data_IF_596712470413
#
_entry.id   IF_596712470413
#
_cell.length_a   1.000
_cell.length_b   1.000
_cell.length_c   1.000
_cell.angle_alpha   90.00
_cell.angle_beta   90.00
_cell.angle_gamma   90.00
#
_symmetry.space_group_name_H-M   'P 1'
#
loop_
_entity.id
_entity.type
_entity.pdbx_description
1 polymer ?
#
# COMPACT_ATOMS: atom_id res chain seq x y z
N UNK A 1 62.44 30.11 44.37
CA UNK A 1 62.21 29.22 43.20
C UNK A 1 60.89 28.61 43.30
N UNK A 2 60.35 29.48 42.49
CA UNK A 2 58.41 28.58 42.24
C UNK A 2 58.75 27.59 41.18
N UNK A 3 58.16 26.09 41.44
CA UNK A 3 58.09 25.13 41.00
C UNK A 3 56.69 24.94 40.57
N UNK A 4 56.56 25.23 39.27
CA UNK A 4 55.28 25.31 38.22
C UNK A 4 55.03 23.58 38.00
N UNK A 5 53.68 23.66 38.80
CA UNK A 5 53.29 22.30 38.36
C UNK A 5 52.73 22.53 37.08
N UNK A 6 52.49 22.00 35.70
CA UNK A 6 52.18 21.51 34.82
C UNK A 6 50.86 20.52 34.95
N UNK A 7 49.63 21.24 34.82
CA UNK A 7 48.51 20.03 34.70
C UNK A 7 47.94 19.81 33.17
N UNK A 8 48.10 18.56 32.84
CA UNK A 8 47.85 17.98 31.79
C UNK A 8 46.47 17.71 31.83
N UNK A 9 46.04 18.49 31.30
CA UNK A 9 44.32 18.29 31.33
C UNK A 9 44.17 17.08 29.86
N UNK A 10 43.97 15.92 29.90
CA UNK A 10 43.63 15.27 29.13
C UNK A 10 41.88 15.39 28.46
N UNK A 11 41.98 15.79 27.22
CA UNK A 11 41.03 16.58 26.45
C UNK A 11 40.36 14.75 25.95
N UNK A 12 39.40 14.44 26.41
CA UNK A 12 38.21 13.67 26.17
C UNK A 12 38.11 14.39 24.83
N UNK A 13 37.93 13.95 23.74
CA UNK A 13 37.04 14.72 22.49
C UNK A 13 35.73 13.49 22.53
N UNK A 14 34.85 14.34 22.91
CA UNK A 14 33.26 13.91 22.47
C UNK A 14 33.33 13.45 21.32
N UNK A 15 33.35 12.79 20.48
CA UNK A 15 33.16 12.28 19.31
C UNK A 15 31.39 12.47 19.12
N UNK A 16 30.71 13.56 18.33
CA UNK A 16 29.62 13.31 18.59
C UNK A 16 29.37 11.79 17.56
N UNK A 17 27.91 11.62 18.64
CA UNK A 17 27.60 10.13 18.12
C UNK A 17 26.43 10.12 16.81
N UNK A 18 27.02 10.89 15.40
CA UNK A 18 26.43 10.63 14.24
C UNK A 18 25.51 9.36 14.54
N UNK A 19 24.02 9.78 14.72
CA UNK A 19 23.03 8.72 15.11
C UNK A 19 23.24 8.29 13.09
N UNK A 20 23.37 6.86 13.12
CA UNK A 20 23.32 6.44 11.28
C UNK A 20 21.80 6.44 11.15
N UNK A 21 21.55 7.71 10.02
CA UNK A 21 20.11 7.64 9.29
C UNK A 21 19.69 5.94 8.90
N UNK A 22 18.45 5.67 9.47
CA UNK A 22 18.77 4.02 8.59
C UNK A 22 17.38 4.30 8.07
N UNK A 23 17.79 4.04 6.67
CA UNK A 23 16.53 3.90 5.64
C UNK A 23 15.32 2.76 6.06
N UNK A 24 14.10 3.52 6.12
CA UNK A 24 12.96 2.69 6.19
C UNK A 24 12.96 1.28 5.70
N UNK A 25 12.67 0.45 6.40
CA UNK A 25 12.62 -1.21 5.53
C UNK A 25 11.53 -1.93 6.20
N UNK A 26 10.33 -2.42 5.23
CA UNK A 26 9.06 -3.45 5.78
C UNK A 26 9.97 -4.40 7.16
N UNK A 27 9.28 -4.69 8.20
CA UNK A 27 9.57 -5.66 8.76
C UNK A 27 8.62 -6.46 8.92
N UNK A 28 8.78 -8.13 8.32
CA UNK A 28 8.25 -9.03 8.26
C UNK A 28 8.35 -9.63 7.27
N UNK A 29 7.58 -10.90 6.88
CA UNK A 29 8.23 -11.65 5.98
C UNK A 29 7.27 -11.05 4.84
N UNK A 30 7.72 -11.35 3.45
CA UNK A 30 6.79 -11.59 2.22
C UNK A 30 5.54 -12.13 1.78
N UNK A 31 4.56 -11.72 2.84
CA UNK A 31 3.39 -12.49 2.83
C UNK A 31 2.07 -11.49 2.61
N UNK A 32 2.08 -10.89 1.43
CA UNK A 32 0.94 -10.31 1.01
C UNK A 32 -0.42 -11.04 0.90
N UNK A 33 -1.79 -10.42 0.72
CA UNK A 33 -3.08 -11.24 1.27
C UNK A 33 -3.07 -11.19 -0.23
N UNK A 34 -4.12 -12.20 -0.81
CA UNK A 34 -4.67 -12.42 -2.10
C UNK A 34 -6.75 -12.06 -1.83
N UNK A 35 -6.71 -12.13 -3.49
CA UNK A 35 -8.37 -11.99 -3.65
C UNK A 35 -8.46 -12.27 -4.76
N UNK A 36 -9.65 -13.09 -4.87
CA UNK A 36 -10.08 -13.34 -6.45
C UNK A 36 -11.24 -12.45 -6.90
N UNK A 37 -11.44 -11.37 -7.56
CA UNK A 37 -12.82 -10.85 -8.00
C UNK A 37 -13.03 -11.51 -9.06
N UNK A 38 -14.85 -11.62 -9.17
CA UNK A 38 -14.99 -12.28 -10.17
C UNK A 38 -16.33 -11.52 -11.13
N UNK A 39 -16.99 -11.44 -12.36
CA UNK A 39 -17.65 -10.85 -12.81
C UNK A 39 -19.40 -10.55 -11.95
N UNK A 40 -20.06 -9.88 -12.23
CA UNK A 40 -21.01 -9.69 -11.38
C UNK A 40 -22.47 -10.64 -12.46
N UNK A 41 -22.88 -11.04 -11.67
CA UNK A 41 -24.48 -11.99 -12.10
C UNK A 41 -25.19 -11.27 -11.85
N UNK A 42 -25.07 -10.13 -11.47
CA UNK A 42 -26.46 -8.98 -10.81
C UNK A 42 -25.78 -7.65 -11.44
N UNK A 43 -26.68 -6.73 -12.32
CA UNK A 43 -26.89 -5.08 -12.46
C UNK A 43 -26.20 -4.90 -10.50
N UNK A 44 -24.65 -3.85 -10.51
CA UNK A 44 -24.45 -3.50 -9.36
C UNK A 44 -25.27 -1.86 -9.85
N UNK A 45 -25.90 -1.50 -8.14
CA UNK A 45 -26.31 -0.01 -8.61
C UNK A 45 -25.44 0.62 -7.10
N UNK A 46 -24.68 1.62 -7.56
CA UNK A 46 -23.87 2.38 -6.56
C UNK A 46 -24.78 3.35 -5.60
N UNK A 47 -25.33 2.83 -4.71
CA UNK A 47 -25.76 3.39 -3.50
C UNK A 47 -25.57 3.23 -2.29
N UNK A 48 -24.30 2.63 -1.67
CA UNK A 48 -23.39 2.57 -0.70
C UNK A 48 -23.73 1.23 -0.04
N UNK A 49 -24.51 0.31 -0.94
CA UNK A 49 -25.11 -0.94 -0.18
C UNK A 49 -24.87 -1.73 -0.90
N UNK A 50 -24.04 -2.92 -0.25
CA UNK A 50 -23.76 -4.31 -0.60
C UNK A 50 -24.71 -5.31 -0.39
N UNK A 51 -26.09 -5.23 -0.79
CA UNK A 51 -27.16 -6.07 -0.79
C UNK A 51 -27.26 -6.39 -2.69
N UNK A 52 -27.06 -6.07 -3.02
CA UNK A 52 -27.33 -7.13 -4.74
C UNK A 52 -26.96 -8.55 -4.55
N UNK A 53 -27.10 -8.94 -5.08
CA UNK A 53 -27.09 -10.43 -5.47
C UNK A 53 -25.44 -10.94 -5.59
N UNK A 54 -25.14 -10.17 -6.89
CA UNK A 54 -23.66 -10.05 -6.98
C UNK A 54 -22.25 -9.78 -5.39
N UNK A 55 -22.45 -9.06 -4.48
CA UNK A 55 -22.02 -8.62 -3.63
C UNK A 55 -22.84 -9.80 -2.68
N UNK A 56 -23.88 -10.58 -2.30
CA UNK A 56 -23.75 -11.28 -1.39
C UNK A 56 -23.06 -12.76 -1.90
N UNK A 57 -22.63 -13.03 -3.01
CA UNK A 57 -22.36 -14.17 -3.66
C UNK A 57 -20.91 -13.71 -2.61
N UNK A 58 -19.97 -12.76 -3.31
CA UNK A 58 -18.94 -12.80 -2.98
C UNK A 58 -18.64 -12.58 -1.38
N UNK A 59 -17.04 -13.23 -0.98
CA UNK A 59 -16.59 -13.33 0.24
C UNK A 59 -15.97 -12.07 0.81
N UNK A 60 -15.74 -11.59 1.90
CA UNK A 60 -15.19 -10.52 2.47
C UNK A 60 -13.40 -10.85 2.32
N UNK A 61 -12.77 -10.10 2.18
CA UNK A 61 -11.83 -10.42 2.52
C UNK A 61 -11.60 -10.55 4.29
N UNK A 62 -10.00 -11.12 4.12
CA UNK A 62 -9.54 -11.43 5.79
C UNK A 62 -9.69 -9.47 6.27
N UNK A 63 -10.34 -9.45 7.81
CA UNK A 63 -10.13 -8.13 8.56
C UNK A 63 -8.98 -7.85 8.47
N UNK A 64 -9.02 -6.07 8.53
CA UNK A 64 -7.70 -5.29 8.71
C UNK A 64 -6.92 -5.64 9.55
N UNK A 65 -5.73 -5.43 9.53
CA UNK A 65 -4.83 -5.42 10.79
C UNK A 65 -4.47 -4.19 11.09
N UNK A 66 -3.43 -3.86 11.76
CA UNK A 66 -2.52 -2.72 12.07
C UNK A 66 -1.34 -2.74 10.60
N UNK A 67 -1.08 -1.77 10.11
CA UNK A 67 -0.10 -1.38 9.07
C UNK A 67 1.45 -1.88 9.12
N UNK A 68 2.22 -2.02 10.36
CA UNK A 68 2.68 -2.78 11.15
C UNK A 68 2.57 -4.34 11.25
N UNK A 69 1.45 -4.69 11.37
CA UNK A 69 1.16 -6.16 11.07
C UNK A 69 0.92 -6.67 12.64
N UNK A 70 1.72 -7.60 12.90
CA UNK A 70 1.26 -8.44 14.32
C UNK A 70 2.74 -7.72 15.71
N UNK A 71 2.90 -6.55 14.96
CA UNK A 71 3.68 -5.72 15.58
C UNK A 71 2.76 -4.67 16.58
N UNK A 72 1.81 -4.29 16.32
CA UNK A 72 1.00 -3.98 16.79
C UNK A 72 -0.53 -4.73 17.32
N UNK A 73 -1.36 -4.36 18.05
CA UNK A 73 -2.65 -5.14 18.45
C UNK A 73 -3.51 -5.05 16.94
N UNK A 74 -4.63 -5.95 17.48
CA UNK A 74 -5.44 -5.75 16.02
C UNK A 74 -6.29 -4.97 16.09
N UNK A 75 -6.94 -4.33 15.09
CA UNK A 75 -8.00 -3.51 15.21
C UNK A 75 -9.14 -3.38 16.25
N UNK A 76 -9.46 -2.27 16.96
CA UNK A 76 -10.76 -2.74 17.76
C UNK A 76 -12.16 -2.35 17.11
N UNK A 77 -11.95 -1.66 15.76
CA UNK A 77 -13.20 -1.42 14.99
C UNK A 77 -12.66 -2.32 13.45
N UNK A 78 -13.35 -3.39 13.25
CA UNK A 78 -13.67 -3.92 11.98
C UNK A 78 -13.63 -3.27 10.66
N UNK A 79 -12.74 -4.09 10.05
CA UNK A 79 -13.05 -3.16 8.57
C UNK A 79 -12.86 -4.35 7.41
N UNK A 80 -13.32 -4.33 6.43
CA UNK A 80 -13.47 -5.73 5.27
C UNK A 80 -13.63 -5.34 4.02
N UNK A 81 -13.46 -5.83 2.90
CA UNK A 81 -13.84 -5.35 1.88
C UNK A 81 -14.37 -6.22 0.57
N UNK A 82 -15.08 -6.08 -0.22
CA UNK A 82 -15.43 -7.22 -1.74
C UNK A 82 -15.15 -6.60 -2.61
N UNK A 83 -14.73 -7.26 -3.74
CA UNK A 83 -14.57 -6.95 -4.46
C UNK A 83 -15.32 -7.22 -5.82
N UNK A 84 -15.32 -6.91 -7.04
CA UNK A 84 -15.65 -7.18 -8.56
C UNK A 84 -15.46 -6.99 -9.40
N UNK A 85 -15.12 -7.42 -10.68
CA UNK A 85 -15.21 -6.81 -11.82
C UNK A 85 -15.47 -6.87 -13.32
N UNK A 86 -15.83 -6.15 -13.95
CA UNK A 86 -15.91 -6.60 -15.54
C UNK A 86 -15.26 -5.61 -16.43
N UNK A 87 -15.52 -5.86 -17.40
CA UNK A 87 -14.69 -4.78 -18.75
C UNK A 87 -14.65 -3.77 -18.56
N UNK A 88 -16.21 -3.25 -17.95
CA UNK A 88 -16.24 -1.76 -17.24
C UNK A 88 -15.72 -1.20 -16.62
N UNK A 89 -15.60 -1.91 -15.44
CA UNK A 89 -15.03 -1.31 -13.95
C UNK A 89 -14.65 -2.11 -13.16
N UNK A 90 -13.87 -1.91 -12.28
CA UNK A 90 -13.55 -2.37 -10.92
C UNK A 90 -14.56 -1.61 -9.78
N UNK A 91 -14.95 -2.90 -8.79
CA UNK A 91 -16.02 -2.47 -7.96
C UNK A 91 -15.61 -3.06 -6.68
N UNK A 92 -15.68 -2.11 -5.86
CA UNK A 92 -15.09 -2.14 -4.50
C UNK A 92 -16.34 -1.96 -3.70
N UNK A 93 -16.73 -2.56 -2.54
CA UNK A 93 -16.93 -2.65 -1.56
C UNK A 93 -16.77 -2.62 -0.33
N UNK A 94 -16.91 -1.85 0.61
CA UNK A 94 -16.57 -2.25 2.30
C UNK A 94 -16.89 -1.76 3.00
N UNK A 95 -16.89 -2.71 4.22
CA UNK A 95 -17.71 -2.29 5.51
C UNK A 95 -16.75 -2.00 6.59
N UNK A 96 -17.22 -0.56 7.28
CA UNK A 96 -16.38 -0.41 8.17
C UNK A 96 -17.13 -0.21 9.73
N UNK A 97 -17.29 -1.27 10.50
CA UNK A 97 -17.95 -0.85 12.00
C UNK A 97 -16.85 0.40 12.58
N UNK A 98 -18.21 1.09 13.05
CA UNK A 98 -17.38 2.72 13.13
C UNK A 98 -18.95 3.19 14.55
N UNK A 99 -18.82 2.86 15.98
CA UNK A 99 -20.00 3.40 16.59
C UNK A 99 -19.56 4.82 16.88
N UNK A 100 -18.99 5.76 16.46
CA UNK A 100 -19.34 6.88 16.28
C UNK A 100 -18.63 7.65 15.11
N UNK A 101 -19.56 7.55 14.15
CA UNK A 101 -19.38 8.26 12.39
C UNK A 101 -19.20 9.40 12.77
N UNK A 102 -18.22 10.01 12.06
CA UNK A 102 -17.76 11.58 12.02
C UNK A 102 -17.10 11.44 10.96
N UNK A 103 -17.21 13.03 9.94
CA UNK A 103 -16.81 13.56 9.18
C UNK A 103 -16.81 15.16 8.75
N UNK A 104 -15.82 15.85 8.62
CA UNK A 104 -15.87 17.48 8.84
C UNK A 104 -15.26 18.09 7.50
N UNK A 105 -14.28 17.26 6.57
CA UNK A 105 -13.63 17.82 5.47
C UNK A 105 -14.84 17.59 4.32
N UNK A 106 -15.10 18.62 4.12
CA UNK A 106 -16.58 18.77 2.46
C UNK A 106 -15.28 18.70 0.67
N UNK A 107 -14.52 19.28 1.19
CA UNK A 107 -13.91 20.01 -0.14
C UNK A 107 -12.99 18.67 -0.80
N UNK A 108 -13.36 18.40 -2.32
CA UNK A 108 -12.67 17.73 -2.98
C UNK A 108 -11.22 18.25 -2.89
N UNK A 109 -10.13 17.58 -2.88
CA UNK A 109 -8.47 16.94 -2.75
C UNK A 109 -8.07 17.81 -1.54
N UNK A 110 -9.17 18.02 -0.39
CA UNK A 110 -8.32 18.52 0.57
C UNK A 110 -7.75 16.91 1.27
N UNK A 111 -7.19 17.38 2.14
CA UNK A 111 -5.78 16.12 3.37
C UNK A 111 -6.99 15.34 3.70
N UNK A 112 -7.95 14.32 3.06
CA UNK A 112 -8.72 13.46 3.83
C UNK A 112 -8.24 12.81 4.92
N UNK A 113 -7.15 12.30 4.85
CA UNK A 113 -6.92 11.30 6.13
C UNK A 113 -7.14 12.23 7.51
N UNK A 114 -7.25 13.65 7.64
CA UNK A 114 -7.60 14.20 8.88
C UNK A 114 -8.82 14.17 9.31
N UNK A 115 -9.80 12.95 8.43
CA UNK A 115 -11.16 12.40 8.88
C UNK A 115 -10.65 10.73 8.95
N UNK A 116 -11.68 10.18 9.98
CA UNK A 116 -11.70 9.01 9.50
C UNK A 116 -12.40 8.33 8.32
N UNK A 117 -11.64 8.17 7.10
CA UNK A 117 -11.50 7.82 5.86
C UNK A 117 -11.16 6.18 5.67
N UNK A 118 -11.66 5.31 4.04
CA UNK A 118 -11.24 4.39 3.48
C UNK A 118 -10.12 4.93 2.13
N UNK A 119 -9.72 4.31 2.54
CA UNK A 119 -8.17 4.74 1.31
C UNK A 119 -8.25 3.10 0.13
N UNK A 120 -7.86 3.78 -0.96
CA UNK A 120 -7.45 2.52 -2.41
C UNK A 120 -6.43 2.80 -2.73
N UNK A 121 -6.01 1.97 -3.31
CA UNK A 121 -3.92 1.85 -3.65
C UNK A 121 -4.32 0.87 -4.68
N UNK A 122 -3.54 1.19 -5.78
CA UNK A 122 -3.29 0.01 -6.86
C UNK A 122 -2.70 0.47 -7.62
N UNK A 123 -1.53 -0.51 -7.68
CA UNK A 123 -0.80 -0.73 -9.36
C UNK A 123 -0.39 -1.87 -9.96
N UNK A 124 -1.11 -1.63 -10.37
CA UNK A 124 -1.75 -2.71 -12.00
C UNK A 124 -0.56 -3.93 -12.34
N UNK A 125 0.68 -3.26 -12.24
CA UNK A 125 1.53 -4.49 -13.29
C UNK A 125 2.84 -4.70 -12.18
N UNK A 126 2.61 -4.13 -11.12
CA UNK A 126 3.77 -4.24 -9.74
C UNK A 126 4.79 -4.25 -9.97
N UNK A 127 5.31 -2.77 -10.76
CA UNK A 127 6.75 -2.59 -10.94
C UNK A 127 6.60 -1.32 -9.36
N UNK A 128 5.96 -0.96 -8.64
CA UNK A 128 5.90 -0.02 -7.65
C UNK A 128 6.18 1.31 -8.27
N UNK A 129 5.42 1.89 -9.63
CA UNK A 129 5.31 3.04 -9.86
C UNK A 129 4.25 3.24 -10.57
N UNK A 130 4.06 4.28 -11.44
CA UNK A 130 2.59 4.93 -12.06
C UNK A 130 1.32 4.57 -11.61
N UNK A 131 1.00 3.96 -9.91
CA UNK A 131 0.28 3.87 -9.32
C UNK A 131 -0.79 4.74 -8.82
N UNK A 132 -1.98 4.81 -8.44
CA UNK A 132 -2.73 5.04 -7.71
C UNK A 132 -3.25 5.32 -6.73
N UNK A 133 -4.00 6.03 -6.28
CA UNK A 133 -4.31 6.42 -4.34
C UNK A 133 -5.81 7.33 -4.68
N UNK A 134 -6.66 6.92 -3.80
CA UNK A 134 -8.04 7.51 -3.63
C UNK A 134 -8.71 7.20 -2.22
N UNK A 135 -9.00 8.41 -1.57
CA UNK A 135 -9.30 8.76 -0.10
C UNK A 135 -11.17 8.98 -0.46
N UNK A 136 -11.55 8.64 0.61
CA UNK A 136 -13.15 8.64 0.54
C UNK A 136 -13.49 9.07 2.28
N UNK A 137 -14.06 10.23 2.83
CA UNK A 137 -14.58 9.94 4.68
C UNK A 137 -16.16 9.35 4.60
N UNK A 138 -16.82 10.09 5.58
CA UNK A 138 -17.85 9.30 5.65
C UNK A 138 -19.05 10.23 4.97
N UNK A 139 -18.28 11.55 4.72
CA UNK A 139 -19.22 12.75 3.75
C UNK A 139 -19.40 12.03 2.42
N UNK A 140 -18.54 11.17 1.91
CA UNK A 140 -18.24 11.13 0.36
C UNK A 140 -17.75 12.44 -0.16
N UNK A 141 -16.71 13.03 0.46
CA UNK A 141 -15.12 13.61 0.35
C UNK A 141 -14.57 12.83 -0.35
N UNK A 142 -14.13 13.03 -1.88
CA UNK A 142 -13.31 12.33 -2.25
C UNK A 142 -11.96 12.80 -2.94
N UNK A 143 -10.67 11.96 -2.72
CA UNK A 143 -9.27 12.89 -3.07
C UNK A 143 -9.09 11.59 -3.85
N UNK A 144 -8.88 11.90 -5.11
CA UNK A 144 -8.18 10.84 -5.60
C UNK A 144 -6.44 11.46 -6.39
N UNK A 145 -5.95 10.84 -6.49
CA UNK A 145 -4.37 10.85 -7.16
C UNK A 145 -3.50 9.86 -7.89
N UNK A 146 -2.46 10.52 -8.33
CA UNK A 146 -1.69 9.33 -9.25
C UNK A 146 -0.29 10.10 -8.80
N UNK A 147 0.53 8.91 -8.52
CA UNK A 147 1.80 8.88 -7.96
C UNK A 147 3.00 8.10 -9.30
N UNK A 148 3.80 8.86 -9.30
CA UNK A 148 4.93 8.45 -11.03
C UNK A 148 6.07 7.62 -10.41
N UNK A 149 6.15 7.63 -8.50
CA UNK A 149 6.87 6.84 -8.06
C UNK A 149 6.75 6.75 -6.82
N UNK A 150 7.27 6.02 -5.46
CA UNK A 150 7.15 6.33 -4.17
C UNK A 150 8.14 7.34 -3.84
N UNK A 151 7.25 7.97 -2.87
CA UNK A 151 7.60 9.09 -1.76
C UNK A 151 9.24 8.61 -1.04
N UNK A 152 9.65 7.89 -0.60
CA UNK A 152 10.86 7.67 -0.63
C UNK A 152 12.04 7.49 -1.45
N UNK A 153 11.65 7.84 -2.84
CA UNK A 153 12.99 7.67 -3.72
C UNK A 153 13.01 9.03 -4.32
N UNK A 154 12.06 10.06 -4.32
CA UNK A 154 11.81 11.81 -4.48
C UNK A 154 10.76 12.63 -3.91
N UNK A 155 10.90 13.67 -3.58
CA UNK A 155 10.01 14.54 -3.18
C UNK A 155 9.12 15.11 -4.60
N UNK A 156 7.58 15.41 -4.14
CA UNK A 156 7.05 15.79 -5.28
C UNK A 156 6.54 14.95 -6.18
N UNK A 157 6.09 13.42 -6.20
CA UNK A 157 5.58 12.26 -7.08
C UNK A 157 4.34 12.04 -6.93
N UNK A 158 3.13 12.62 -6.68
CA UNK A 158 1.67 12.97 -6.43
C UNK A 158 1.65 14.08 -7.74
N UNK A 159 0.67 13.58 -8.31
CA UNK A 159 0.00 14.17 -9.56
C UNK A 159 -1.42 14.68 -8.98
N UNK A 160 -1.65 15.55 -8.26
CA UNK A 160 -3.38 16.00 -7.19
C UNK A 160 -3.92 16.61 -8.33
N UNK A 161 -3.79 16.68 -9.60
CA UNK A 161 -4.35 17.37 -10.66
C UNK A 161 -4.47 16.09 -11.56
N UNK A 162 -5.14 14.98 -11.02
CA UNK A 162 -5.29 13.81 -12.15
C UNK A 162 -6.82 13.19 -11.27
N UNK A 163 -7.75 12.65 -11.86
CA UNK A 163 -8.96 12.67 -11.26
C UNK A 163 -9.31 10.77 -12.00
N UNK A 164 -9.66 10.20 -11.07
CA UNK A 164 -10.61 9.26 -11.56
C UNK A 164 -11.97 9.81 -12.40
N UNK A 165 -11.96 10.04 -13.33
CA UNK A 165 -12.50 10.52 -14.66
C UNK A 165 -13.97 9.52 -14.40
N UNK A 166 -15.44 9.62 -14.33
CA UNK A 166 -16.66 9.06 -14.30
C UNK A 166 -16.57 7.95 -13.39
N UNK A 167 -15.45 7.91 -12.20
CA UNK A 167 -16.05 7.34 -10.39
C UNK A 167 -17.62 7.29 -10.26
N UNK A 168 -18.24 6.18 -10.12
CA UNK A 168 -18.92 6.42 -9.57
C UNK A 168 -19.30 5.70 -7.99
N UNK A 169 -19.59 6.07 -6.93
CA UNK A 169 -19.46 5.83 -5.48
C UNK A 169 -20.68 6.44 -4.79
N UNK A 170 -20.64 5.70 -3.56
CA UNK A 170 -21.73 6.26 -2.76
C UNK A 170 -21.34 5.83 -2.00
N UNK A 171 -21.72 6.15 -0.24
CA UNK A 171 -22.04 6.63 1.16
C UNK A 171 -23.18 6.11 2.05
N UNK A 172 -23.06 4.63 2.45
CA UNK A 172 -23.80 4.47 3.15
C UNK A 172 -23.75 4.07 4.58
N UNK A 173 -24.79 5.12 5.64
CA UNK A 173 -24.71 4.94 6.98
C UNK A 173 -25.71 3.97 7.85
N UNK A 174 -25.18 3.68 8.73
CA UNK A 174 -25.82 2.62 9.44
C UNK A 174 -25.92 3.27 11.20
N UNK A 175 -26.67 3.97 10.85
CA UNK A 175 -26.41 4.91 12.44
C UNK A 175 -27.40 6.53 11.95
N UNK A 176 -26.14 7.20 12.55
CA UNK A 176 -26.16 9.00 11.70
C UNK A 176 -25.01 9.59 11.82
N UNK A 177 -24.73 10.34 11.16
CA UNK A 177 -23.58 11.30 10.74
C UNK A 177 -23.38 12.36 11.82
N UNK A 178 -21.95 12.68 12.65
CA UNK A 178 -22.02 13.72 13.09
C UNK A 178 -22.46 13.99 14.51
N UNK A 179 -23.32 12.96 15.19
CA UNK A 179 -24.61 12.68 16.01
C UNK A 179 -23.68 12.19 17.38
N UNK A 180 -22.98 12.76 18.28
CA UNK A 180 -21.89 12.38 19.26
C UNK A 180 -23.03 11.97 20.35
N UNK A 181 -24.30 11.88 20.47
CA UNK A 181 -25.65 11.69 21.23
C UNK A 181 -25.99 10.45 21.52
N UNK A 182 -25.43 9.61 20.32
CA UNK A 182 -26.11 8.32 19.56
C UNK A 182 -24.79 7.21 19.46
N UNK A 183 -25.25 6.12 19.22
CA UNK A 183 -24.27 4.97 18.90
C UNK A 183 -24.36 4.67 17.67
N UNK A 184 -23.68 4.32 16.35
CA UNK A 184 -23.81 4.39 15.58
C UNK A 184 -23.26 2.15 15.24
N UNK A 185 -23.83 2.10 14.08
CA UNK A 185 -23.12 0.59 13.79
C UNK A 185 -21.70 0.49 12.53
N UNK A 186 -22.08 1.14 11.76
CA UNK A 186 -21.07 1.17 10.31
C UNK A 186 -21.57 2.38 9.59
N UNK A 187 -20.53 2.11 8.98
CA UNK A 187 -21.06 2.90 7.15
C UNK A 187 -20.18 1.97 6.53
N UNK A 188 -20.62 2.47 4.76
CA UNK A 188 -20.19 1.34 3.94
C UNK A 188 -19.57 2.47 2.58
N UNK A 189 -18.79 1.81 1.88
CA UNK A 189 -18.13 2.43 0.61
C UNK A 189 -18.67 1.73 -0.36
N UNK A 190 -18.95 2.16 -1.10
CA UNK A 190 -19.39 0.94 -2.83
C UNK A 190 -19.36 2.28 -4.00
N UNK A 191 -18.09 1.38 -4.56
CA UNK A 191 -17.37 2.30 -5.23
C UNK A 191 -17.43 1.27 -7.18
N UNK A 192 -17.38 2.27 -8.25
CA UNK A 192 -17.41 1.30 -9.22
C UNK A 192 -16.32 2.39 -10.04
N UNK A 193 -14.70 2.09 -10.33
CA UNK A 193 -13.78 2.70 -10.68
C UNK A 193 -14.01 2.04 -12.35
N UNK A 194 -13.95 3.24 -13.18
CA UNK A 194 -13.69 2.55 -14.50
C UNK A 194 -12.64 1.99 -15.23
N UNK A 195 -12.51 0.99 -15.42
CA UNK A 195 -11.73 0.32 -16.27
C UNK A 195 -10.30 0.99 -17.41
N UNK A 196 -11.08 2.21 -17.83
CA UNK A 196 -10.56 3.14 -18.73
C UNK A 196 -9.14 3.90 -18.25
N UNK A 197 -10.01 4.33 -16.63
CA UNK A 197 -8.75 5.18 -16.25
C UNK A 197 -7.33 4.30 -15.72
N UNK A 198 -8.44 3.02 -15.42
CA UNK A 198 -7.03 2.12 -14.50
C UNK A 198 -5.87 1.23 -15.81
N UNK A 199 -6.33 1.60 -17.07
CA UNK A 199 -5.80 1.60 -17.84
C UNK A 199 -5.10 2.36 -18.13
N UNK A 200 -4.88 3.70 -17.89
CA UNK A 200 -3.53 4.75 -18.08
C UNK A 200 -2.58 4.41 -17.89
N UNK A 201 -2.49 3.90 -16.86
CA UNK A 201 -1.00 3.50 -16.13
C UNK A 201 -0.79 1.84 -15.86
N UNK A 202 -1.32 1.06 -16.35
CA UNK A 202 -1.57 -0.52 -16.34
C UNK A 202 -0.49 -0.86 -16.63
N UNK A 203 0.29 -0.81 -17.93
CA UNK A 203 1.27 -0.86 -18.61
C UNK A 203 1.31 -2.54 -18.63
N UNK A 204 -0.03 -2.72 -19.40
CA UNK A 204 -0.36 -4.43 -19.39
C UNK A 204 -1.88 -4.81 -19.94
N UNK A 205 -2.68 -5.35 -20.21
CA UNK A 205 -3.31 -6.12 -21.02
C UNK A 205 -4.69 -5.69 -19.84
N UNK A 206 -5.75 -4.44 -20.90
CA UNK A 206 -6.88 -4.30 -20.02
C UNK A 206 -7.91 -4.19 -20.65
N UNK A 207 -8.89 -5.08 -21.00
CA UNK A 207 -9.27 -5.40 -19.37
C UNK A 207 -8.40 -6.73 -19.01
N UNK A 208 -8.65 -7.51 -17.65
CA UNK A 208 -7.10 -8.24 -17.70
C UNK A 208 -7.59 -9.46 -17.66
N UNK A 209 -7.08 -10.00 -18.47
CA UNK A 209 -7.50 -11.78 -19.06
C UNK A 209 -7.19 -12.60 -17.72
N UNK A 210 -7.78 -13.88 -18.07
CA UNK A 210 -8.43 -15.05 -16.72
C UNK A 210 -7.33 -15.43 -16.18
N UNK A 211 -7.32 -15.19 -14.55
CA UNK A 211 -5.84 -15.33 -13.75
C UNK A 211 -4.78 -14.21 -13.72
N UNK A 212 -5.12 -13.12 -14.07
CA UNK A 212 -3.80 -11.90 -14.17
C UNK A 212 -4.33 -11.51 -12.68
N UNK A 213 -3.38 -10.62 -13.01
CA UNK A 213 -3.49 -10.15 -11.20
C UNK A 213 -2.57 -8.39 -10.91
N UNK A 214 -3.15 -7.77 -10.42
CA UNK A 214 -2.75 -6.33 -10.08
C UNK A 214 -2.87 -6.83 -8.17
N UNK A 215 -1.38 -5.51 -7.97
CA UNK A 215 -1.37 -4.97 -6.72
C UNK A 215 -2.56 -4.26 -6.42
N UNK A 216 -3.11 -4.51 -5.19
CA UNK A 216 -3.89 -3.17 -4.46
C UNK A 216 -4.02 -3.69 -3.04
N UNK A 217 -4.19 -2.46 -2.33
CA UNK A 217 -4.28 -2.26 -1.07
C UNK A 217 -5.19 -1.26 -0.44
N UNK A 218 -5.64 -1.57 0.84
CA UNK A 218 -7.15 -0.80 1.28
C UNK A 218 -6.50 -0.33 2.72
N UNK A 219 -7.06 1.02 3.30
CA UNK A 219 -6.60 1.83 4.57
C UNK A 219 -7.93 2.31 4.83
N UNK A 220 -7.62 1.96 6.46
CA UNK A 220 -8.40 2.70 7.40
C UNK A 220 -7.79 4.10 8.12
N UNK A 221 -7.94 5.25 7.65
CA UNK A 221 -7.50 6.58 8.98
C UNK A 221 -8.38 6.10 9.94
N UNK A 222 -7.80 6.25 11.03
CA UNK A 222 -8.91 5.89 12.61
C UNK A 222 -8.16 7.05 13.63
N UNK A 223 -9.47 7.83 13.77
CA UNK A 223 -8.79 9.03 15.04
C UNK A 223 -9.55 8.79 15.95
N UNK A 224 -8.74 8.41 16.99
CA UNK A 224 -9.62 8.67 18.41
C UNK A 224 -10.14 9.88 18.74
N UNK A 225 -11.17 9.95 19.27
CA UNK A 225 -12.24 11.15 19.21
C UNK A 225 -13.00 11.08 20.78
N UNK A 226 -12.68 13.00 21.28
CA UNK A 226 -13.70 12.57 22.28
C UNK A 226 -14.91 13.57 22.10
N UNK A 227 -15.85 13.74 22.96
CA UNK A 227 -17.42 14.26 22.78
C UNK A 227 -16.78 15.19 23.91
N UNK A 228 -16.53 16.75 23.05
CA UNK A 228 -16.61 17.41 23.59
C UNK A 228 -17.45 18.66 23.05
N UNK A 229 -18.31 19.32 24.23
CA UNK A 229 -19.62 20.62 23.97
C UNK A 229 -20.50 19.81 22.71
N UNK A 230 -20.62 18.82 23.13
CA UNK A 230 -21.87 17.88 21.91
C UNK A 230 -20.96 17.84 20.63
N UNK A 231 -19.74 17.72 20.27
CA UNK A 231 -19.12 17.49 19.15
C UNK A 231 -18.03 16.60 19.13
N UNK A 232 -18.02 15.74 18.71
CA UNK A 232 -16.63 14.86 18.17
C UNK A 232 -15.51 15.76 17.64
N UNK A 233 -13.98 15.50 18.89
CA UNK A 233 -12.58 16.40 18.99
C UNK A 233 -12.21 15.37 18.83
N UNK A 234 -10.53 14.94 17.90
CA UNK A 234 -9.67 14.10 18.24
C UNK A 234 -8.93 14.81 19.53
N UNK A 235 -8.35 13.52 19.63
CA UNK A 235 -7.80 13.30 21.19
C UNK A 235 -6.48 14.00 21.28
N UNK A 236 -5.83 15.17 21.88
CA UNK A 236 -4.69 15.78 21.20
C UNK A 236 -3.24 14.79 21.68
N UNK A 237 -2.58 14.89 20.72
CA UNK A 237 -1.47 14.29 21.08
C UNK A 237 -1.21 13.00 20.85
N UNK A 238 -2.64 12.40 20.38
CA UNK A 238 -2.11 10.83 19.69
C UNK A 238 -2.46 10.99 17.87
N UNK A 239 -1.54 10.04 17.35
CA UNK A 239 -1.30 9.71 16.08
C UNK A 239 -3.04 9.03 15.69
N UNK A 240 -3.12 9.27 14.59
CA UNK A 240 -4.07 8.11 13.18
C UNK A 240 -3.50 6.88 13.67
N UNK A 241 -4.51 5.78 13.56
CA UNK A 241 -4.37 4.55 13.52
C UNK A 241 -4.27 4.41 12.03
N UNK A 242 -3.86 3.30 11.16
CA UNK A 242 -3.63 2.98 9.91
C UNK A 242 -3.64 1.37 9.79
N UNK A 243 -5.29 1.16 9.43
CA UNK A 243 -5.50 -0.72 9.46
C UNK A 243 -5.64 -0.76 8.14
N UNK A 244 -5.26 -1.81 7.53
CA UNK A 244 -4.64 -1.99 6.07
C UNK A 244 -5.41 -3.65 6.31
N UNK A 245 -5.33 -4.04 4.62
CA UNK A 245 -5.62 -5.23 4.16
C UNK A 245 -4.84 -6.22 4.57
N UNK A 246 -3.26 -5.88 3.71
CA UNK A 246 -2.91 -6.30 3.59
C UNK A 246 -1.55 -5.55 4.42
N UNK A 247 -0.47 -6.02 5.61
CA UNK A 247 -0.13 -5.63 6.45
C UNK A 247 1.36 -4.73 5.23
N UNK A 248 2.15 -3.55 5.56
CA UNK A 248 2.77 -3.04 4.82
C UNK A 248 4.71 -2.99 6.02
N UNK A 249 4.28 -3.68 7.21
CA UNK A 249 5.68 -3.80 8.03
C UNK A 249 5.90 -2.58 8.80
N UNK A 250 5.32 -1.63 8.35
CA UNK A 250 5.64 0.01 8.44
C UNK A 250 4.66 1.02 8.40
N UNK A 251 5.12 2.22 9.29
CA UNK A 251 3.69 3.24 8.98
C UNK A 251 3.91 3.87 7.50
N UNK A 252 3.66 3.17 6.44
CA UNK A 252 4.30 3.93 4.98
C UNK A 252 2.91 3.19 4.02
N UNK A 253 1.96 3.40 3.58
CA UNK A 253 1.03 3.11 2.71
C UNK A 253 1.88 2.69 1.03
N UNK A 254 2.73 3.71 0.80
CA UNK A 254 3.55 4.36 -0.19
C UNK A 254 4.69 3.06 -0.17
N UNK A 255 4.50 1.50 -0.30
CA UNK A 255 5.35 0.52 -0.48
C UNK A 255 4.07 -0.33 -1.51
N UNK A 256 4.27 0.05 -2.73
CA UNK A 256 3.58 -0.85 -3.66
C UNK A 256 3.67 -2.58 -3.89
N UNK A 257 5.41 -2.47 -3.12
CA UNK A 257 5.34 -3.85 -3.44
C UNK A 257 4.81 -5.03 -2.06
N UNK A 258 4.54 -4.49 -1.49
CA UNK A 258 3.72 -4.76 0.18
C UNK A 258 2.22 -5.15 -0.27
N UNK A 259 1.66 -4.50 -1.28
CA UNK A 259 0.12 -4.75 -0.90
C UNK A 259 -0.27 -5.77 -1.42
N UNK A 260 -1.44 -6.40 -1.29
CA UNK A 260 -2.28 -7.67 -1.76
C UNK A 260 -2.44 -7.77 -3.03
N UNK A 261 -2.69 -8.72 -3.64
CA UNK A 261 -2.97 -9.24 -5.08
C UNK A 261 -4.51 -9.37 -5.02
N UNK A 262 -5.20 -8.67 -6.37
CA UNK A 262 -6.05 -8.89 -6.54
C UNK A 262 -6.24 -9.58 -8.09
N UNK A 263 -6.55 -10.75 -8.36
CA UNK A 263 -6.84 -11.70 -8.91
C UNK A 263 -8.03 -11.26 -9.81
N UNK A 264 -8.35 -11.96 -11.29
CA UNK A 264 -9.33 -11.06 -12.12
C UNK A 264 -9.98 -12.95 -12.77
N UNK A 265 -10.75 -13.18 -11.55
CA UNK A 265 -11.57 -14.36 -12.61
C UNK A 265 -13.13 -13.89 -13.98
N UNK A 266 -13.21 -14.65 -14.47
CA UNK A 266 -13.74 -14.16 -15.87
C UNK A 266 -15.51 -14.95 -15.52
N UNK A 267 -15.09 -16.21 -14.55
CA UNK A 267 -16.81 -16.56 -13.70
C UNK A 267 -17.86 -15.86 -13.10
N UNK A 268 -18.69 -16.01 -12.87
CA UNK A 268 -19.52 -14.99 -12.64
C UNK A 268 -19.58 -15.27 -10.81
N UNK A 269 -19.84 -14.14 -10.38
CA UNK A 269 -20.21 -13.90 -8.87
C UNK A 269 -20.36 -15.09 -8.10
N UNK A 270 -19.79 -16.16 -7.14
CA UNK A 270 -20.22 -17.18 -6.67
C UNK A 270 -20.26 -18.47 -7.16
N UNK A 271 -19.78 -18.53 -8.40
CA UNK A 271 -19.36 -19.85 -9.46
C UNK A 271 -17.41 -19.87 -8.45
N UNK A 272 -17.34 -20.93 -8.75
CA UNK A 272 -16.13 -21.66 -8.59
C UNK A 272 -14.86 -21.52 -9.26
N UNK A 273 -14.25 -20.65 -8.59
CA UNK A 273 -12.57 -20.51 -8.83
C UNK A 273 -11.61 -21.24 -8.14
N UNK A 274 -10.56 -21.20 -9.17
CA UNK A 274 -9.38 -21.79 -8.57
C UNK A 274 -8.83 -20.93 -7.47
N UNK A 275 -8.23 -21.61 -6.82
CA UNK A 275 -7.01 -20.82 -6.06
C UNK A 275 -6.10 -20.46 -7.00
N UNK A 276 -5.64 -19.28 -6.77
CA UNK A 276 -4.37 -18.35 -7.64
C UNK A 276 -3.23 -18.49 -6.56
N UNK A 277 -2.18 -18.53 -7.27
CA UNK A 277 -0.63 -18.84 -6.25
C UNK A 277 -0.29 -17.13 -6.87
N UNK A 278 0.59 -16.51 -5.93
CA UNK A 278 1.68 -15.55 -6.20
C UNK A 278 2.41 -15.96 -7.01
N UNK A 279 2.65 -15.56 -8.61
CA UNK A 279 3.81 -16.76 -9.09
C UNK A 279 4.88 -16.59 -8.70
N UNK A 280 6.05 -17.29 -9.42
CA UNK A 280 7.57 -17.02 -8.28
C UNK A 280 8.55 -15.92 -9.29
N UNK A 281 8.21 -14.69 -10.08
CA UNK A 281 8.48 -13.65 -10.51
C UNK A 281 8.38 -13.28 -9.47
N UNK A 282 6.91 -12.82 -8.51
CA UNK A 282 6.97 -11.67 -7.58
C UNK A 282 8.05 -12.10 -6.38
N UNK A 283 8.30 -13.20 -6.04
CA UNK A 283 8.99 -13.14 -5.35
C UNK A 283 10.64 -13.46 -5.45
N UNK A 284 10.85 -13.36 -6.57
CA UNK A 284 12.33 -13.11 -6.68
C UNK A 284 12.43 -11.37 -7.07
N UNK A 285 11.18 -10.28 -7.56
CA UNK A 285 10.96 -8.85 -7.27
C UNK A 285 11.34 -8.47 -6.15
N UNK A 286 10.87 -9.71 -5.04
CA UNK A 286 10.82 -8.62 -3.76
C UNK A 286 12.03 -9.12 -3.32
N UNK A 287 12.86 -10.70 -3.55
CA UNK A 287 14.80 -10.47 -3.66
C UNK A 287 15.18 -9.40 -3.72
N UNK A 288 14.34 -8.89 -4.93
CA UNK A 288 15.73 -7.46 -5.99
C UNK A 288 14.85 -6.26 -5.26
N UNK A 289 13.83 -5.94 -4.63
CA UNK A 289 13.70 -4.95 -3.60
C UNK A 289 14.32 -4.94 -2.37
N UNK A 290 14.74 -6.13 -1.68
CA UNK A 290 15.37 -6.42 -0.56
C UNK A 290 16.86 -6.14 -0.85
N UNK A 291 17.68 -5.91 -2.05
CA UNK A 291 19.19 -5.64 -2.35
C UNK A 291 18.64 -4.17 -3.05
N UNK A 292 17.50 -3.62 -3.32
CA UNK A 292 17.33 -2.40 -3.45
C UNK A 292 17.34 -1.18 -1.81
N UNK A 293 16.88 -1.67 -1.43
CA UNK A 293 16.92 -1.29 0.37
C UNK A 293 18.31 -1.19 1.05
N UNK A 294 18.89 -2.26 0.84
CA UNK A 294 20.48 -2.68 1.23
C UNK A 294 21.39 -1.56 0.20
N UNK A 295 20.71 -1.17 -1.40
CA UNK A 295 21.89 0.02 -1.89
C UNK A 295 21.24 1.16 -1.11
N UNK A 296 20.16 1.61 -0.71
CA UNK A 296 19.62 2.85 -0.02
C UNK A 296 20.47 3.18 0.57
N UNK A 297 20.44 1.99 2.38
CA UNK A 297 21.37 1.80 3.58
C UNK A 297 22.73 2.19 2.90
N UNK A 298 23.02 1.21 2.00
CA UNK A 298 24.76 1.53 1.53
C UNK A 298 24.94 3.33 1.17
N UNK A 299 24.14 3.73 0.61
CA UNK A 299 24.03 4.89 0.02
C UNK A 299 24.15 6.08 0.96
N UNK A 300 22.96 5.79 2.22
CA UNK A 300 22.84 6.87 3.38
C UNK A 300 24.37 6.25 4.25
N UNK A 301 24.74 5.76 4.25
CA UNK A 301 26.21 4.90 4.94
C UNK A 301 27.70 5.56 4.31
N UNK A 302 27.70 5.60 2.90
CA UNK A 302 28.55 5.89 2.11
C UNK A 302 28.56 6.91 1.13
N UNK A 303 27.80 7.65 0.96
CA UNK A 303 27.79 8.41 -0.25
C UNK A 303 27.73 8.35 -1.87
N UNK A 304 27.10 6.61 -1.34
CA UNK A 304 27.90 5.79 -3.32
C UNK A 304 27.21 4.35 -3.28
N UNK A 305 26.70 4.05 -4.10
CA UNK A 305 26.19 2.86 -4.64
C UNK A 305 27.52 1.71 -4.22
N UNK A 306 26.72 0.48 -4.09
CA UNK A 306 27.63 -0.35 -3.86
C UNK A 306 27.92 -0.79 -5.48
N UNK A 307 29.46 -1.99 -5.78
CA UNK A 307 29.28 -2.41 -7.15
C UNK A 307 29.63 -3.83 -6.53
N UNK A 308 29.37 -4.49 -6.07
CA UNK A 308 29.30 -5.94 -5.28
C UNK A 308 28.76 -6.29 -4.35
N UNK A 309 27.71 -7.36 -4.71
CA UNK A 309 26.48 -8.02 -3.70
C UNK A 309 27.22 -8.13 -2.30
N UNK A 310 28.52 -8.69 -2.46
CA UNK A 310 29.22 -8.88 -0.77
C UNK A 310 29.14 -7.80 -0.06
N UNK A 311 29.09 -5.99 -0.76
CA UNK A 311 29.19 -5.26 0.06
C UNK A 311 27.94 -4.75 0.64
N UNK A 312 26.99 -5.43 0.35
CA UNK A 312 25.34 -5.18 0.55
C UNK A 312 25.20 -6.00 1.74
N UNK A 313 26.59 -7.45 1.56
CA UNK A 313 26.11 -8.30 2.36
C UNK A 313 24.99 -8.93 2.45
N UNK A 314 24.84 -9.20 0.86
CA UNK A 314 23.57 -9.89 0.62
C UNK A 314 23.29 -11.05 0.65
N UNK A 315 22.10 -12.21 0.85
CA UNK A 315 22.31 -13.48 1.08
C UNK A 315 21.87 -14.37 -0.21
N UNK A 316 22.11 -15.12 -0.37
CA UNK A 316 21.95 -15.62 -1.81
C UNK A 316 20.55 -15.90 -1.79
N UNK A 317 19.64 -15.26 -3.12
CA UNK A 317 18.49 -16.04 -3.86
C UNK A 317 18.81 -17.49 -4.38
N UNK A 318 17.63 -18.28 -4.17
CA UNK A 318 17.33 -20.20 -4.35
C UNK A 318 16.03 -19.68 -5.21
N UNK A 319 16.38 -20.27 -6.28
CA UNK A 319 14.80 -20.51 -6.83
C UNK A 319 15.01 -21.89 -7.70
N UNK A 320 13.96 -23.06 -7.26
CA UNK A 320 14.01 -24.65 -6.62
C UNK A 320 15.13 -24.83 -6.58
N UNK A 321 16.10 -24.86 -5.54
CA UNK A 321 16.79 -24.86 -5.00
C UNK A 321 18.44 -24.63 -5.63
N UNK A 322 18.01 -24.56 -6.69
CA UNK A 322 19.41 -23.39 -7.35
C UNK A 322 19.86 -22.23 -6.96
N UNK A 323 21.07 -22.09 -6.26
CA UNK A 323 21.28 -20.30 -6.04
C UNK A 323 21.60 -19.58 -7.77
N UNK A 324 20.37 -18.61 -7.59
CA UNK A 324 20.72 -17.53 -8.39
C UNK A 324 21.76 -16.06 -7.64
N UNK A 325 22.78 -15.47 -8.47
CA UNK A 325 23.63 -14.77 -8.28
C UNK A 325 22.93 -13.48 -9.22
N UNK A 326 22.14 -12.49 -8.58
CA UNK A 326 22.55 -10.90 -9.30
C UNK A 326 23.68 -10.29 -9.70
N UNK A 327 23.39 -9.86 -11.05
CA UNK A 327 24.37 -9.02 -11.52
C UNK A 327 23.94 -6.87 -11.10
N UNK A 328 25.09 -6.52 -10.27
CA UNK A 328 25.23 -5.09 -10.29
C UNK A 328 25.37 -4.37 -11.34
N UNK A 329 25.16 -3.44 -12.01
CA UNK A 329 25.62 -2.46 -12.94
C UNK A 329 25.46 -1.48 -12.56
N UNK A 330 26.48 -0.20 -12.39
CA UNK A 330 26.80 0.91 -12.20
C UNK A 330 26.84 1.66 -13.41
N UNK A 331 25.94 2.66 -13.29
CA UNK A 331 26.30 3.89 -14.18
C UNK A 331 26.79 5.58 -13.39
N UNK A 332 26.91 6.19 -13.78
CA UNK A 332 27.02 7.77 -13.55
C UNK A 332 25.69 8.31 -12.55
N UNK A 333 24.43 7.86 -13.16
CA UNK A 333 23.43 8.64 -12.13
C UNK A 333 22.69 7.18 -11.28
N UNK A 334 23.38 5.91 -10.97
CA UNK A 334 22.62 5.40 -10.56
C UNK A 334 22.46 3.66 -10.95
N UNK A 335 22.01 2.51 -10.59
CA UNK A 335 22.56 1.34 -10.78
C UNK A 335 21.38 0.64 -11.19
N UNK A 336 21.41 -0.75 -11.83
CA UNK A 336 20.67 -1.44 -12.25
C UNK A 336 20.85 -3.27 -11.63
N UNK A 337 20.25 -3.77 -10.78
CA UNK A 337 20.31 -5.02 -10.74
C UNK A 337 19.54 -6.08 -11.38
N UNK A 338 20.39 -7.17 -11.55
CA UNK A 338 19.18 -7.72 -12.60
C UNK A 338 19.27 -9.33 -12.05
N UNK A 339 18.38 -10.17 -12.42
CA UNK A 339 18.66 -11.76 -12.71
C UNK A 339 18.54 -12.39 -13.75
N UNK A 340 19.81 -13.16 -14.20
CA UNK A 340 19.28 -14.09 -15.76
C UNK A 340 18.21 -15.01 -15.75
N UNK A 341 17.76 -15.45 -17.03
CA UNK A 341 16.54 -15.82 -16.99
C UNK A 341 16.98 -17.32 -16.62
N UNK A 342 16.00 -18.13 -15.28
CA UNK A 342 16.44 -19.53 -15.10
C UNK A 342 15.49 -20.38 -14.72
N UNK A 343 14.93 -22.05 -15.75
CA UNK A 343 13.60 -22.53 -15.65
C UNK A 343 12.09 -22.03 -15.28
N UNK A 344 12.13 -21.20 -16.15
CA UNK A 344 10.91 -20.41 -16.08
C UNK A 344 10.69 -19.14 -15.53
N UNK A 345 11.81 -18.45 -14.98
CA UNK A 345 11.84 -17.94 -14.09
C UNK A 345 12.14 -16.43 -16.07
N UNK A 346 11.32 -15.43 -15.83
CA UNK A 346 12.03 -14.96 -16.73
C UNK A 346 13.35 -13.51 -16.07
N UNK A 347 14.23 -12.71 -17.57
CA UNK A 347 15.16 -11.85 -16.90
C UNK A 347 14.40 -10.84 -15.88
N UNK A 348 14.62 -10.15 -15.05
CA UNK A 348 14.23 -9.69 -14.34
C UNK A 348 15.05 -8.48 -13.76
N UNK A 349 14.78 -7.38 -13.59
CA UNK A 349 15.53 -6.11 -13.60
C UNK A 349 14.98 -5.22 -12.03
N UNK A 350 15.85 -4.34 -11.35
CA UNK A 350 15.53 -3.25 -10.47
C UNK A 350 16.71 -2.29 -10.65
N UNK A 351 16.31 -1.00 -10.66
CA UNK A 351 16.50 0.18 -10.87
C UNK A 351 16.98 1.10 -9.75
N UNK A 352 17.70 2.02 -9.25
CA UNK A 352 17.61 2.80 -8.26
C UNK A 352 17.04 3.61 -7.59
N UNK A 353 15.52 3.43 -8.26
CA UNK A 353 14.55 4.00 -7.69
C UNK A 353 13.55 3.24 -7.13
N UNK A 354 13.76 1.63 -7.21
CA UNK A 354 13.08 0.45 -7.21
C UNK A 354 12.10 0.65 -8.43
N UNK A 355 12.07 0.67 -9.41
CA UNK A 355 11.62 0.08 -10.49
C UNK A 355 11.82 -1.17 -10.98
N UNK A 356 10.67 -2.05 -11.23
CA UNK A 356 11.10 -3.53 -11.34
C UNK A 356 10.52 -3.78 -12.68
N UNK A 357 11.47 -4.61 -13.54
CA UNK A 357 10.66 -4.55 -14.68
C UNK A 357 11.13 -6.11 -15.14
N UNK A 358 10.26 -6.98 -16.27
CA UNK A 358 10.82 -8.09 -16.91
C UNK A 358 11.45 -7.88 -18.56
N UNK A 359 12.01 -8.68 -18.87
CA UNK A 359 12.74 -8.61 -20.29
C UNK A 359 12.35 -9.72 -20.87
#
# INVERSE_FOLDING_TARGET
MKRTVIILALGLALMPLVAHEIFPVPVGDFAPLKYTAQKPCSQIVIDGKLDEESWQKMPFTEDFVDIEGDLKPLPFHRTRVKMLWDEEALYIGAELIEPHIWAKLTERDAVIFQDNDFEVFIDPDGDTHDYYELEVNALGTLWDLFLIKPYRDRQQVAINAWDIRDIEYAIHIDGTLNDPSDTDRAWYVEMKIPMEVLKECAHKPVPPPEGDYWRINFSRVHWDTEIKNGNYQKVPDKPEYNWVWSPQGLIAMHYPERWGFLFFSHSEAGEFVPDYDIPDVEYAKEYLRQLYYKQKQYFFDKGRYATRLGQLKAQPYRYLGKKITPKIQRHSHGYIISIDPKQGLPKLFIREDGMTWQE
#
